data_IF_009689650676
#
_entry.id   IF_009689650676
#
_cell.length_a   1.000
_cell.length_b   1.000
_cell.length_c   1.000
_cell.angle_alpha   90.00
_cell.angle_beta   90.00
_cell.angle_gamma   90.00
#
_symmetry.space_group_name_H-M   'P 1'
#
loop_
_entity.id
_entity.type
_entity.pdbx_description
1 polymer ?
#
# COMPACT_ATOMS: atom_id res chain seq x y z
N UNK A 1 6.74 22.05 -0.69
CA UNK A 1 6.94 23.00 -2.05
C UNK A 1 5.98 23.51 -2.88
N UNK A 2 7.03 25.08 -3.19
CA UNK A 2 5.76 25.74 -3.97
C UNK A 2 6.04 25.89 -5.38
N UNK A 3 5.19 24.58 -6.19
CA UNK A 3 5.21 24.56 -7.48
C UNK A 3 4.84 25.90 -8.19
N UNK A 4 5.72 26.55 -8.65
CA UNK A 4 4.66 27.88 -9.84
C UNK A 4 3.43 27.17 -10.80
N UNK A 5 2.86 27.70 -11.19
CA UNK A 5 1.82 27.41 -12.61
C UNK A 5 2.83 27.48 -13.68
N UNK A 6 4.36 28.08 -13.71
CA UNK A 6 4.80 28.05 -15.09
C UNK A 6 5.71 26.75 -14.85
N UNK A 7 6.05 26.50 -13.97
CA UNK A 7 7.13 24.82 -13.70
C UNK A 7 6.49 23.82 -14.07
N UNK A 8 4.66 24.08 -13.59
CA UNK A 8 3.98 22.87 -13.87
C UNK A 8 3.23 22.85 -15.40
N UNK A 9 3.30 23.79 -15.81
CA UNK A 9 3.28 24.30 -17.27
C UNK A 9 4.78 23.22 -17.84
N UNK A 10 5.42 23.75 -18.06
CA UNK A 10 6.77 23.07 -18.18
C UNK A 10 6.61 21.73 -18.59
N UNK A 11 5.95 21.11 -16.93
CA UNK A 11 6.28 19.76 -16.75
C UNK A 11 5.38 18.88 -17.52
N UNK A 12 3.72 19.62 -17.54
CA UNK A 12 2.77 18.83 -18.01
C UNK A 12 2.44 18.81 -19.33
N UNK A 13 2.99 19.79 -19.58
CA UNK A 13 2.92 20.30 -21.35
C UNK A 13 1.13 20.81 -21.72
N UNK A 14 0.84 21.30 -20.43
CA UNK A 14 -0.49 22.19 -20.30
C UNK A 14 -0.04 23.29 -20.33
N UNK A 15 -0.87 24.57 -21.36
CA UNK A 15 -0.26 26.25 -20.89
C UNK A 15 -0.68 26.89 -19.39
N UNK A 16 0.41 27.57 -19.05
CA UNK A 16 -0.02 28.15 -18.04
C UNK A 16 -1.67 28.86 -17.50
N UNK A 17 -1.69 29.43 -18.39
CA UNK A 17 -3.29 30.23 -18.63
C UNK A 17 -4.58 29.10 -18.41
N UNK A 18 -4.38 28.07 -19.15
CA UNK A 18 -5.17 26.81 -19.33
C UNK A 18 -5.29 26.35 -17.45
N UNK A 19 -4.14 26.14 -16.87
CA UNK A 19 -3.71 26.06 -15.45
C UNK A 19 -4.41 26.70 -14.34
N UNK A 20 -4.24 27.73 -14.94
CA UNK A 20 -4.68 28.80 -13.80
C UNK A 20 -6.20 29.22 -14.09
N UNK A 21 -7.03 28.88 -15.28
CA UNK A 21 -8.66 28.87 -15.51
C UNK A 21 -8.78 27.51 -14.62
N UNK A 22 -8.40 26.57 -14.35
CA UNK A 22 -8.57 25.09 -13.75
C UNK A 22 -8.49 25.62 -12.31
N UNK A 23 -7.23 26.42 -11.82
CA UNK A 23 -7.29 26.41 -10.17
C UNK A 23 -8.14 27.19 -9.81
N UNK A 24 -8.96 27.99 -10.60
CA UNK A 24 -10.02 29.26 -10.46
C UNK A 24 -11.50 28.12 -11.04
N UNK A 25 -11.27 26.99 -10.54
CA UNK A 25 -12.63 26.66 -11.20
C UNK A 25 -13.55 27.07 -12.21
N UNK A 26 -12.63 27.71 -13.46
CA UNK A 26 -13.10 28.59 -14.50
C UNK A 26 -13.52 27.53 -15.41
N UNK A 27 -12.91 26.68 -15.69
CA UNK A 27 -13.22 25.13 -16.67
C UNK A 27 -12.90 23.97 -15.81
N UNK A 28 -13.67 23.06 -16.77
CA UNK A 28 -13.27 21.44 -16.35
C UNK A 28 -12.31 21.19 -17.36
N UNK A 29 -10.50 20.48 -16.89
CA UNK A 29 -9.91 19.73 -17.81
C UNK A 29 -10.70 18.74 -18.24
N UNK A 30 -10.46 18.24 -19.78
CA UNK A 30 -10.83 17.04 -20.00
C UNK A 30 -9.45 15.63 -19.17
N UNK A 31 -10.25 14.83 -19.17
CA UNK A 31 -9.46 13.94 -18.50
C UNK A 31 -8.00 13.46 -18.65
N UNK A 32 -7.84 13.68 -20.42
CA UNK A 32 -6.41 13.80 -21.51
C UNK A 32 -5.72 15.22 -20.10
N UNK A 33 -6.25 16.13 -20.24
CA UNK A 33 -5.45 17.27 -19.62
C UNK A 33 -5.58 17.33 -18.49
N UNK A 34 -6.28 16.62 -17.69
CA UNK A 34 -6.25 16.27 -16.06
C UNK A 34 -5.17 15.24 -15.76
N UNK A 35 -4.60 14.02 -16.70
CA UNK A 35 -3.91 13.16 -17.12
C UNK A 35 -2.51 14.07 -17.34
N UNK A 36 -2.19 14.77 -18.02
CA UNK A 36 -1.18 15.54 -17.98
C UNK A 36 -0.71 16.53 -17.05
N UNK A 37 -0.97 16.85 -16.88
CA UNK A 37 -1.43 17.30 -14.77
C UNK A 37 -0.84 16.58 -14.50
N UNK A 38 -1.55 15.77 -13.50
CA UNK A 38 -1.09 14.61 -12.80
C UNK A 38 0.01 14.30 -13.28
N UNK A 39 0.64 13.63 -14.42
CA UNK A 39 1.88 13.51 -14.40
C UNK A 39 3.10 14.63 -14.18
N UNK A 40 2.74 15.93 -14.03
CA UNK A 40 3.16 17.00 -14.03
C UNK A 40 3.22 17.19 -12.77
N UNK A 41 2.80 17.10 -12.24
CA UNK A 41 2.36 17.00 -10.15
C UNK A 41 3.23 15.73 -9.44
N UNK A 42 3.46 14.64 -10.76
CA UNK A 42 4.64 13.06 -10.11
C UNK A 42 3.18 12.52 -9.76
N UNK A 43 2.34 12.29 -10.19
CA UNK A 43 0.88 11.82 -9.05
C UNK A 43 0.19 10.96 -10.64
N UNK A 44 -0.84 9.62 -10.42
CA UNK A 44 -1.57 9.40 -11.23
C UNK A 44 -3.18 9.88 -11.20
N UNK A 45 -3.68 10.01 -12.08
CA UNK A 45 -4.78 10.81 -12.59
C UNK A 45 -5.78 10.41 -11.26
N UNK A 46 -6.00 9.36 -10.54
CA UNK A 46 -6.79 8.93 -9.83
C UNK A 46 -6.32 9.27 -7.79
N UNK A 47 -5.14 10.11 -8.38
CA UNK A 47 -4.39 10.61 -6.61
C UNK A 47 -5.07 12.21 -7.28
N UNK A 48 -5.03 12.55 -8.45
CA UNK A 48 -5.14 14.29 -8.84
C UNK A 48 -6.84 14.14 -8.11
N UNK A 49 -7.73 13.47 -8.81
CA UNK A 49 -9.27 13.62 -8.27
C UNK A 49 -9.51 12.88 -7.01
N UNK A 50 -8.69 13.02 -6.64
CA UNK A 50 -8.91 12.39 -5.13
C UNK A 50 -8.09 13.33 -4.14
N UNK A 51 -7.95 14.57 -4.79
CA UNK A 51 -7.45 15.73 -3.43
C UNK A 51 -8.17 16.35 -3.01
N UNK A 52 -9.29 16.22 -3.51
CA UNK A 52 -10.51 17.02 -2.76
C UNK A 52 -11.42 16.48 -1.64
N UNK A 53 -11.00 15.29 -1.74
CA UNK A 53 -11.71 15.07 -0.40
C UNK A 53 -11.06 15.05 0.61
N UNK A 54 -11.62 16.07 1.58
CA UNK A 54 -10.97 16.48 2.99
C UNK A 54 -11.33 16.05 3.88
N UNK A 55 -10.13 15.09 4.58
CA UNK A 55 -10.78 14.54 5.76
C UNK A 55 -9.45 14.44 6.23
N UNK A 56 -9.31 15.03 7.18
CA UNK A 56 -8.18 14.84 8.24
C UNK A 56 -7.66 13.80 8.81
N UNK A 57 -8.74 13.48 9.27
CA UNK A 57 -9.33 11.91 10.20
C UNK A 57 -10.08 10.74 9.36
N UNK A 58 -9.70 9.99 9.45
CA UNK A 58 -10.65 8.89 8.84
C UNK A 58 -10.86 7.44 10.01
N UNK A 59 -11.77 6.69 9.95
CA UNK A 59 -12.19 5.93 11.16
C UNK A 59 -12.57 4.91 10.09
N UNK A 60 -11.78 3.69 9.79
CA UNK A 60 -12.35 2.61 9.75
C UNK A 60 -13.08 1.81 10.80
N UNK A 61 -14.42 1.56 10.87
CA UNK A 61 -15.24 0.72 11.97
C UNK A 61 -14.60 -0.60 11.90
N UNK A 62 -14.57 -1.62 12.61
CA UNK A 62 -15.11 -3.21 12.88
C UNK A 62 -15.80 -4.08 11.57
N UNK A 63 -17.34 -3.23 11.53
CA UNK A 63 -18.21 -3.86 10.42
C UNK A 63 -17.71 -3.24 9.43
N UNK A 64 -16.69 -2.07 9.01
CA UNK A 64 -16.34 -1.84 7.33
C UNK A 64 -15.01 -2.58 7.08
N UNK A 65 -14.56 -3.32 7.86
CA UNK A 65 -13.32 -3.69 7.13
C UNK A 65 -13.05 -4.43 5.84
N UNK A 66 -12.09 -4.38 5.39
CA UNK A 66 -11.64 -4.85 3.43
C UNK A 66 -11.60 -6.43 3.84
N UNK A 67 -11.79 -7.61 3.49
CA UNK A 67 -11.41 -8.54 3.11
C UNK A 67 -11.19 -8.48 2.04
N UNK A 68 -9.37 -9.26 2.40
CA UNK A 68 -8.56 -9.45 1.26
C UNK A 68 -9.03 -10.40 0.38
N UNK A 69 -8.28 -10.70 -1.19
CA UNK A 69 -8.96 -11.75 -2.25
C UNK A 69 -8.82 -12.67 -0.80
N UNK A 70 -9.47 -14.03 -1.51
CA UNK A 70 -9.26 -15.08 -0.92
C UNK A 70 -7.12 -15.69 -0.76
N UNK A 71 -7.16 -15.64 0.52
CA UNK A 71 -5.92 -16.03 0.44
C UNK A 71 -5.62 -18.24 -0.12
N UNK A 72 -4.57 -18.55 0.25
CA UNK A 72 -4.17 -19.97 0.47
C UNK A 72 -5.29 -20.75 1.26
N UNK A 73 -5.49 -21.94 1.47
CA UNK A 73 -6.42 -22.95 2.34
C UNK A 73 -5.58 -22.50 3.96
N UNK A 74 -6.92 -21.64 4.75
CA UNK A 74 -6.37 -21.75 5.98
C UNK A 74 -5.51 -20.32 6.00
N UNK A 75 -5.39 -19.57 5.66
CA UNK A 75 -4.76 -18.07 5.12
C UNK A 75 -5.87 -17.21 5.14
N UNK A 76 -6.57 -16.12 6.13
CA UNK A 76 -7.31 -14.86 5.77
C UNK A 76 -6.61 -13.59 6.07
N UNK A 77 -7.40 -12.80 5.25
CA UNK A 77 -6.37 -11.03 5.97
C UNK A 77 -7.65 -10.38 5.81
N UNK A 78 -7.36 -9.01 6.46
CA UNK A 78 -8.45 -7.96 6.27
C UNK A 78 -7.33 -6.57 6.36
N UNK A 79 -7.74 -5.74 5.67
CA UNK A 79 -6.83 -4.53 5.27
C UNK A 79 -7.91 -3.65 6.22
N UNK A 80 -7.04 -3.00 7.09
CA UNK A 80 -7.15 -2.26 7.95
C UNK A 80 -7.32 -0.75 7.88
N UNK A 81 -6.39 -0.33 7.16
CA UNK A 81 -6.84 1.31 6.07
C UNK A 81 -7.43 1.58 5.65
N UNK A 82 -8.09 2.82 5.34
CA UNK A 82 -8.90 3.18 4.37
C UNK A 82 -8.16 3.35 3.53
N UNK A 83 -9.03 3.12 2.04
CA UNK A 83 -8.48 3.55 0.41
C UNK A 83 -8.02 4.62 0.30
N UNK A 84 -6.93 5.36 1.09
CA UNK A 84 -6.99 7.08 0.98
C UNK A 84 -6.40 7.69 -0.33
N UNK A 85 -6.24 8.64 -0.67
CA UNK A 85 -5.27 9.33 -1.60
C UNK A 85 -3.84 9.44 -0.94
N UNK A 86 -2.64 9.01 -1.68
CA UNK A 86 -1.56 9.44 -1.01
C UNK A 86 -1.40 8.84 -0.52
N UNK A 87 -2.13 7.64 0.57
CA UNK A 87 -1.56 6.57 1.37
C UNK A 87 -0.03 5.84 1.04
N UNK A 88 0.83 5.92 1.95
CA UNK A 88 2.19 5.52 1.59
C UNK A 88 2.29 3.87 2.21
N UNK A 89 1.27 3.77 3.40
CA UNK A 89 1.25 2.33 4.34
C UNK A 89 -0.16 1.72 3.58
N UNK A 90 -0.48 0.66 4.00
CA UNK A 90 -1.36 -0.12 3.84
C UNK A 90 -1.25 -1.25 5.40
N UNK A 91 -2.05 -1.02 6.27
CA UNK A 91 -2.38 -1.79 7.50
C UNK A 91 -3.09 -2.96 7.38
N UNK A 92 -2.43 -4.21 6.88
CA UNK A 92 -3.81 -5.93 7.20
C UNK A 92 -3.32 -6.82 8.55
N UNK A 93 -4.24 -7.29 8.54
CA UNK A 93 -4.34 -8.30 9.69
C UNK A 93 -4.55 -9.73 9.09
N UNK A 94 -3.58 -10.77 9.51
CA UNK A 94 -3.51 -11.87 8.91
C UNK A 94 -3.38 -13.18 9.68
N UNK A 95 -4.31 -13.71 9.46
CA UNK A 95 -5.25 -15.23 10.29
C UNK A 95 -4.41 -16.12 9.57
N UNK A 96 -3.39 -17.13 10.16
CA UNK A 96 -3.21 -18.33 10.04
C UNK A 96 -3.52 -19.47 10.34
N UNK A 97 -4.59 -20.15 9.79
CA UNK A 97 -4.59 -21.45 10.44
C UNK A 97 -3.44 -22.40 10.51
N UNK A 98 -3.34 -23.36 11.64
CA UNK A 98 -2.39 -24.38 11.84
C UNK A 98 -2.03 -25.10 10.37
N UNK A 99 -0.99 -24.90 10.05
CA UNK A 99 -0.46 -25.24 8.48
C UNK A 99 -0.44 -24.51 7.13
N UNK A 100 -0.95 -23.52 7.84
CA UNK A 100 -1.23 -22.11 6.32
C UNK A 100 0.00 -21.31 6.36
N UNK A 101 0.00 -21.37 5.20
CA UNK A 101 0.79 -20.46 4.39
C UNK A 101 -0.04 -18.85 3.85
N UNK A 102 0.96 -17.70 3.59
CA UNK A 102 0.08 -16.31 3.01
C UNK A 102 0.06 -16.61 1.57
N UNK A 103 1.45 -17.74 0.97
CA UNK A 103 1.93 -17.58 -0.18
C UNK A 103 2.49 -18.65 -0.38
N UNK A 104 4.07 -18.87 -1.35
CA UNK A 104 4.48 -20.09 -1.79
C UNK A 104 5.61 -19.52 -2.36
N UNK A 105 6.83 -20.40 -2.22
CA UNK A 105 8.27 -20.53 -2.48
C UNK A 105 8.02 -20.35 -4.27
N UNK A 106 7.23 -20.24 -4.83
CA UNK A 106 7.34 -20.06 -5.94
C UNK A 106 6.35 -18.70 -6.77
N UNK A 107 5.67 -17.67 -5.65
CA UNK A 107 5.25 -16.66 -5.98
C UNK A 107 5.71 -15.88 -6.35
N UNK A 108 5.34 -14.70 -7.19
CA UNK A 108 5.82 -13.38 -7.58
C UNK A 108 6.09 -12.66 -6.66
N UNK A 109 6.71 -11.72 -6.31
CA UNK A 109 7.10 -10.45 -5.49
C UNK A 109 5.67 -10.01 -5.51
N UNK A 110 4.94 -9.73 -4.18
CA UNK A 110 3.28 -8.80 -4.33
C UNK A 110 3.41 -7.81 -3.97
N UNK A 111 4.48 -6.73 -4.10
CA UNK A 111 4.40 -5.63 -3.81
C UNK A 111 5.70 -4.65 -4.65
N UNK A 112 5.51 -3.56 -4.83
CA UNK A 112 6.10 -2.71 -5.99
C UNK A 112 7.79 -2.86 -5.27
N UNK A 113 8.50 -2.36 -6.62
CA UNK A 113 10.19 -2.51 -6.38
C UNK A 113 10.24 -1.33 -4.66
N UNK A 114 10.82 -1.61 -4.12
CA UNK A 114 11.69 -0.71 -3.06
C UNK A 114 10.04 -0.57 -2.01
N UNK A 115 9.38 -1.41 -1.86
CA UNK A 115 8.51 -1.28 -0.60
C UNK A 115 9.01 -1.91 0.51
N UNK A 116 8.50 -1.82 1.61
CA UNK A 116 9.08 -2.75 2.75
C UNK A 116 7.52 -2.87 3.52
N UNK A 117 7.99 -4.18 3.90
CA UNK A 117 7.37 -4.57 5.25
C UNK A 117 7.44 -4.73 6.41
N UNK A 118 6.81 -4.49 7.03
CA UNK A 118 7.04 -4.73 8.98
C UNK A 118 6.18 -5.45 9.47
N UNK A 119 6.11 -6.67 10.04
CA UNK A 119 5.27 -7.44 10.37
C UNK A 119 5.50 -7.90 11.99
N UNK A 120 4.05 -7.64 12.46
CA UNK A 120 3.95 -8.13 14.14
C UNK A 120 3.51 -9.32 14.31
N UNK A 121 3.72 -10.02 15.28
CA UNK A 121 3.22 -11.60 15.51
C UNK A 121 2.52 -10.67 16.70
N UNK A 122 1.41 -10.62 16.62
CA UNK A 122 0.53 -10.85 17.87
C UNK A 122 0.11 -11.85 18.64
N UNK A 123 0.39 -13.48 18.41
CA UNK A 123 -0.38 -14.15 18.73
C UNK A 123 0.13 -15.59 17.89
N UNK A 124 0.39 -16.42 18.59
CA UNK A 124 1.04 -17.92 18.09
C UNK A 124 2.68 -18.21 17.43
N UNK A 125 3.26 -18.78 16.43
CA UNK A 125 4.30 -18.30 16.10
C UNK A 125 3.61 -18.73 14.55
N UNK A 126 4.98 -17.88 14.06
CA UNK A 126 5.33 -18.43 12.07
C UNK A 126 6.76 -18.43 11.65
N UNK A 127 7.24 -18.82 11.05
CA UNK A 127 8.05 -18.81 10.26
C UNK A 127 8.08 -17.91 8.57
N UNK A 128 8.71 -16.74 8.46
CA UNK A 128 8.76 -16.26 7.55
C UNK A 128 9.90 -16.49 6.58
N UNK A 129 9.48 -16.89 5.66
CA UNK A 129 10.37 -17.48 4.34
C UNK A 129 10.70 -16.19 3.65
N UNK A 130 11.70 -15.67 3.61
CA UNK A 130 12.37 -14.09 2.69
C UNK A 130 13.86 -14.94 2.37
N UNK A 131 13.66 -14.75 0.74
CA UNK A 131 15.22 -14.53 0.11
C UNK A 131 15.54 -15.98 0.09
N UNK A 132 15.30 -16.74 0.70
CA UNK A 132 15.60 -18.00 0.56
C UNK A 132 16.01 -18.87 2.03
N UNK A 133 15.88 -17.94 2.65
CA UNK A 133 16.17 -17.88 4.33
C UNK A 133 14.98 -18.05 5.25
N UNK A 134 14.77 -18.57 6.67
CA UNK A 134 14.00 -18.60 7.61
C UNK A 134 14.14 -18.07 8.35
N UNK A 135 13.18 -17.41 9.08
CA UNK A 135 12.87 -16.53 10.03
C UNK A 135 12.09 -17.06 11.15
N UNK A 136 12.08 -17.94 12.61
CA UNK A 136 11.19 -18.03 13.75
C UNK A 136 10.78 -17.27 13.99
N UNK A 137 9.53 -16.44 14.33
CA UNK A 137 9.05 -15.78 15.00
C UNK A 137 7.77 -15.81 15.98
N UNK A 138 7.78 -15.40 17.62
CA UNK A 138 7.01 -15.94 18.64
C UNK A 138 6.28 -14.88 18.46
N UNK A 139 5.01 -14.96 19.31
CA UNK A 139 4.09 -13.52 19.44
C UNK A 139 5.62 -12.60 20.68
N UNK A 140 4.64 -11.46 20.45
CA UNK A 140 6.11 -10.19 20.50
C UNK A 140 6.84 -9.44 19.87
N UNK A 141 7.41 -10.44 18.93
CA UNK A 141 8.40 -10.27 17.57
C UNK A 141 7.78 -9.82 16.61
N UNK A 142 8.80 -8.77 16.11
CA UNK A 142 9.08 -7.67 15.36
C UNK A 142 10.09 -8.16 13.93
N UNK A 143 9.61 -8.06 12.66
CA UNK A 143 10.22 -8.13 11.51
C UNK A 143 10.47 -6.91 10.36
N UNK A 144 11.11 -6.74 10.03
CA UNK A 144 11.46 -5.85 8.68
C UNK A 144 11.85 -6.19 7.74
N UNK A 145 11.59 -5.99 6.51
CA UNK A 145 12.62 -6.52 5.25
C UNK A 145 11.70 -5.86 3.88
N UNK A 146 12.63 -5.81 3.13
CA UNK A 146 12.44 -5.26 1.63
C UNK A 146 11.01 -6.27 0.96
N UNK A 147 10.11 -5.78 0.56
CA UNK A 147 8.79 -6.53 0.06
C UNK A 147 8.88 -6.84 -0.98
N UNK A 148 9.84 -6.31 -1.65
CA UNK A 148 9.91 -7.19 -3.07
C UNK A 148 10.54 -8.07 -3.42
N UNK A 149 11.24 -8.76 -2.15
CA UNK A 149 11.49 -9.77 -2.25
C UNK A 149 11.27 -11.36 -2.37
N UNK A 150 10.93 -11.99 -2.63
CA UNK A 150 9.72 -13.14 -2.99
C UNK A 150 9.91 -13.78 -1.41
N UNK A 151 8.81 -13.83 -0.39
CA UNK A 151 8.53 -14.07 0.60
C UNK A 151 6.98 -14.54 0.78
N UNK A 152 6.88 -15.33 2.05
CA UNK A 152 5.72 -15.64 2.70
C UNK A 152 6.12 -16.19 4.16
N UNK A 153 4.67 -16.25 4.76
CA UNK A 153 4.82 -16.46 6.21
C UNK A 153 3.90 -18.05 5.94
N UNK A 154 4.56 -19.17 7.10
CA UNK A 154 4.35 -19.55 7.54
C UNK A 154 3.44 -20.37 8.78
N UNK A 155 2.24 -20.75 9.39
CA UNK A 155 2.36 -21.00 10.71
C UNK A 155 2.42 -22.74 10.86
N UNK A 156 3.56 -23.17 11.33
CA UNK A 156 4.09 -24.14 11.49
C UNK A 156 3.44 -25.07 13.00
N UNK A 157 3.23 -24.14 13.60
CA UNK A 157 2.29 -24.57 15.06
C UNK A 157 0.99 -25.06 15.24
N UNK A 158 0.56 -26.23 15.74
CA UNK A 158 -1.22 -26.36 16.22
C UNK A 158 -2.42 -25.20 16.48
N UNK A 159 -1.88 -24.50 16.52
CA UNK A 159 -2.87 -23.03 16.82
C UNK A 159 -2.56 -22.02 16.18
N UNK A 160 -3.64 -21.38 15.93
CA UNK A 160 -3.89 -20.10 15.18
C UNK A 160 -2.87 -19.35 15.32
N UNK A 161 -2.01 -18.04 14.21
CA UNK A 161 -1.30 -17.48 14.69
C UNK A 161 -2.31 -16.09 13.97
N UNK A 162 -1.70 -15.11 14.77
CA UNK A 162 -2.49 -13.59 14.25
C UNK A 162 -1.28 -12.45 14.34
N UNK A 163 -0.97 -11.92 12.99
CA UNK A 163 0.04 -11.03 12.29
C UNK A 163 -0.64 -9.70 12.04
N UNK A 164 0.15 -8.63 12.34
CA UNK A 164 0.05 -7.56 11.54
C UNK A 164 1.24 -6.88 10.70
N UNK A 165 0.56 -6.82 9.62
CA UNK A 165 1.47 -6.43 8.58
C UNK A 165 1.29 -4.65 8.21
N UNK A 166 2.21 -4.08 8.15
CA UNK A 166 2.41 -2.70 7.32
C UNK A 166 3.11 -2.68 5.97
N UNK A 167 3.12 -2.57 4.93
CA UNK A 167 3.54 -2.20 3.78
C UNK A 167 3.26 -1.20 3.80
N UNK A 168 4.56 -0.25 3.60
CA UNK A 168 5.07 0.60 2.98
C UNK A 168 5.23 1.33 1.49
N UNK A 169 4.78 1.86 0.74
CA UNK A 169 5.42 2.34 -1.06
C UNK A 169 6.84 2.46 -0.33
N UNK A 170 7.23 2.06 -1.32
CA UNK A 170 9.10 2.55 -1.66
C UNK A 170 8.83 4.06 -2.03
N UNK A 171 10.44 4.31 -1.22
CA UNK A 171 10.33 5.52 -1.59
C UNK A 171 11.40 5.66 -2.63
N UNK A 172 11.04 6.66 -3.40
CA UNK A 172 12.05 6.92 -4.64
C UNK A 172 12.97 7.68 -4.21
N UNK A 173 14.48 6.86 -4.23
CA UNK A 173 15.48 7.44 -3.86
C UNK A 173 15.34 8.58 -5.37
N UNK A 174 15.60 9.91 -5.25
CA UNK A 174 16.14 10.32 -6.13
C UNK A 174 17.15 10.80 -6.40
#
# INVERSE_FOLDING_TARGET
MGLSLRDLAERSGVSAPMLSQVERGETSPTLQVAGRIAAGLELRLSQLLRLDEQGAVTVVRSSERRKGPRGTKGHSYEVRTPPLPGQRAELSRHTLAPGAVTGGPGDPPMHEPGSRETAFLQSGAVVLHCDGRRYELQAGDCVTFDADLAHHFENPGAEESVLLAVVSAGLRRS
#
